data_IF_185832285783
#
_entry.id   IF_185832285783
#
_cell.length_a   1.000
_cell.length_b   1.000
_cell.length_c   1.000
_cell.angle_alpha   90.00
_cell.angle_beta   90.00
_cell.angle_gamma   90.00
#
_symmetry.space_group_name_H-M   'P 1'
#
loop_
_entity.id
_entity.type
_entity.pdbx_description
1 polymer ?
#
# COMPACT_ATOMS: atom_id res chain seq x y z
N UNK A 1 7.04 -0.90 -7.53
CA UNK A 1 5.77 -1.03 -8.25
C UNK A 1 4.92 0.43 -8.44
N UNK A 2 4.06 -0.08 -7.21
CA UNK A 2 3.30 1.62 -6.94
C UNK A 2 3.65 2.94 -7.53
N UNK A 3 5.10 3.77 -7.21
CA UNK A 3 5.48 4.50 -7.48
C UNK A 3 5.59 4.66 -9.07
N UNK A 4 5.80 3.76 -9.74
CA UNK A 4 5.76 4.03 -10.83
C UNK A 4 4.30 4.18 -11.88
N UNK A 5 3.60 3.31 -11.44
CA UNK A 5 2.21 3.39 -11.43
C UNK A 5 1.05 4.84 -11.34
N UNK A 6 1.78 5.20 -10.40
CA UNK A 6 1.27 6.69 -9.61
C UNK A 6 2.22 7.96 -10.57
N UNK A 7 3.22 7.86 -10.92
CA UNK A 7 4.01 8.53 -12.16
C UNK A 7 3.02 8.44 -13.29
N UNK A 8 3.31 7.31 -14.05
CA UNK A 8 2.19 7.11 -14.85
C UNK A 8 1.15 7.91 -15.34
N UNK A 9 0.14 7.88 -14.58
CA UNK A 9 -1.04 8.07 -14.20
C UNK A 9 -1.44 9.10 -12.96
N UNK A 10 -0.95 9.86 -13.44
CA UNK A 10 -1.45 11.26 -12.47
C UNK A 10 -2.32 11.29 -12.53
N UNK A 11 -3.55 11.42 -11.00
CA UNK A 11 -4.70 11.63 -10.99
C UNK A 11 -5.55 10.59 -10.93
N UNK A 12 -5.22 9.36 -11.93
CA UNK A 12 -5.96 8.62 -12.41
C UNK A 12 -5.83 7.00 -11.49
N UNK A 13 -4.31 6.57 -11.27
CA UNK A 13 -4.06 5.69 -10.15
C UNK A 13 -4.17 6.48 -8.71
N UNK A 14 -4.31 5.33 -7.83
CA UNK A 14 -4.14 5.51 -6.32
C UNK A 14 -3.71 4.68 -5.64
N UNK A 15 -3.01 4.74 -4.51
CA UNK A 15 -2.46 4.03 -3.67
C UNK A 15 -3.56 3.16 -2.70
N UNK A 16 -3.85 2.12 -2.87
CA UNK A 16 -4.92 1.61 -2.15
C UNK A 16 -4.01 0.81 -1.28
N UNK A 17 -4.70 1.40 0.29
CA UNK A 17 -3.95 0.18 0.99
C UNK A 17 -2.19 0.57 0.97
N UNK A 18 -1.82 1.98 1.64
CA UNK A 18 -0.50 2.26 1.46
C UNK A 18 -0.31 3.49 2.59
N UNK A 19 -1.14 3.29 3.75
CA UNK A 19 -1.49 3.89 4.54
C UNK A 19 -0.03 3.98 6.03
N UNK A 20 0.01 3.84 6.77
CA UNK A 20 1.33 3.60 7.71
C UNK A 20 0.54 2.29 8.46
N UNK A 21 -1.25 1.96 8.91
CA UNK A 21 -1.45 1.34 9.54
C UNK A 21 -2.13 -0.17 8.91
N UNK A 22 -1.73 0.22 7.62
CA UNK A 22 -1.74 -0.76 6.24
C UNK A 22 -0.19 -1.44 6.70
N UNK A 23 0.81 -0.78 6.69
CA UNK A 23 2.14 -1.40 7.27
C UNK A 23 2.66 -2.14 8.21
N UNK A 24 1.64 -1.58 9.10
CA UNK A 24 1.91 -2.32 10.39
C UNK A 24 1.11 -3.58 10.83
N UNK A 25 -0.06 -3.46 10.20
CA UNK A 25 -0.72 -5.04 10.01
C UNK A 25 0.24 -5.61 8.98
N UNK A 26 0.65 -5.39 7.94
CA UNK A 26 1.35 -6.35 7.44
C UNK A 26 2.87 -6.72 7.48
N UNK A 27 3.43 -6.01 8.21
CA UNK A 27 4.92 -6.61 8.72
C UNK A 27 5.08 -7.47 9.20
N UNK A 28 6.22 -7.90 8.35
CA UNK A 28 6.85 -9.42 8.76
C UNK A 28 7.98 -9.05 9.66
N UNK A 29 8.66 -11.01 9.52
CA UNK A 29 9.92 -10.09 10.66
C UNK A 29 10.98 -10.18 9.45
N UNK A 30 10.97 -10.66 8.27
CA UNK A 30 11.60 -10.25 7.02
C UNK A 30 12.29 -9.37 6.70
N UNK A 31 14.19 -8.89 7.13
CA UNK A 31 14.70 -8.17 6.87
C UNK A 31 14.54 -7.71 5.37
N UNK A 32 14.73 -5.89 5.38
CA UNK A 32 15.28 -5.64 4.19
C UNK A 32 16.72 -5.93 3.42
N UNK A 33 16.91 -6.51 1.91
CA UNK A 33 18.31 -6.11 1.73
C UNK A 33 18.85 -4.89 1.81
N UNK A 34 19.75 -3.97 1.91
CA UNK A 34 20.57 -2.94 1.55
C UNK A 34 20.13 -2.63 0.10
N UNK A 35 20.11 -3.34 -0.78
CA UNK A 35 19.76 -3.20 -2.63
C UNK A 35 17.56 -2.94 -2.70
N UNK A 36 17.22 -3.40 -1.61
CA UNK A 36 15.57 -3.20 -1.37
C UNK A 36 15.62 -1.59 -0.65
N UNK A 37 16.31 -1.47 0.32
CA UNK A 37 16.46 -0.26 0.91
C UNK A 37 16.34 1.09 -0.28
N UNK A 38 17.46 0.86 -0.71
CA UNK A 38 18.34 1.79 -1.45
C UNK A 38 16.93 1.87 -2.64
N UNK A 39 16.28 1.41 -3.39
CA UNK A 39 15.27 1.32 -3.75
C UNK A 39 14.06 2.68 -3.47
N UNK A 40 14.00 2.65 -2.01
CA UNK A 40 12.86 3.47 -1.73
C UNK A 40 13.82 4.92 -1.58
N UNK A 41 14.86 5.53 -2.20
CA UNK A 41 15.34 6.45 -2.28
C UNK A 41 14.23 7.21 -3.62
N UNK A 42 14.30 6.39 -4.29
CA UNK A 42 13.56 6.88 -5.48
C UNK A 42 12.10 7.10 -5.36
N UNK A 43 11.32 6.55 -4.70
CA UNK A 43 10.39 6.97 -4.38
C UNK A 43 9.61 8.43 -3.41
N UNK A 44 9.09 8.61 -4.24
CA UNK A 44 9.00 10.15 -4.62
C UNK A 44 7.35 10.94 -4.28
N UNK A 45 6.36 9.96 -4.61
CA UNK A 45 5.04 9.87 -4.23
C UNK A 45 4.29 10.41 -2.75
N UNK A 46 3.86 11.25 -2.78
CA UNK A 46 3.35 11.78 -1.19
C UNK A 46 2.61 10.89 -0.66
N UNK A 47 1.57 10.00 -1.61
CA UNK A 47 0.91 9.00 -1.14
C UNK A 47 1.44 7.82 -0.35
N UNK A 48 3.21 7.27 -0.77
CA UNK A 48 3.80 6.47 0.01
C UNK A 48 5.26 6.73 0.48
N UNK A 49 4.84 8.30 1.14
CA UNK A 49 5.45 8.61 2.01
C UNK A 49 5.68 8.20 3.37
N UNK A 50 4.44 7.84 3.89
CA UNK A 50 4.13 7.41 5.23
C UNK A 50 4.74 5.90 5.64
N UNK A 51 4.43 4.86 4.54
CA UNK A 51 4.93 3.61 4.70
C UNK A 51 6.42 3.42 4.33
N UNK A 52 6.85 4.55 3.18
CA UNK A 52 8.42 4.29 3.12
C UNK A 52 9.36 4.77 4.35
N UNK A 53 9.06 5.61 5.20
CA UNK A 53 9.49 6.36 6.14
C UNK A 53 9.49 5.12 7.46
N UNK A 54 8.55 4.51 7.47
CA UNK A 54 8.54 3.19 8.73
C UNK A 54 9.37 1.92 7.81
N UNK A 55 9.57 1.76 6.46
CA UNK A 55 10.31 0.77 6.43
C UNK A 55 11.71 1.38 5.91
N UNK A 56 12.04 2.08 6.07
CA UNK A 56 13.59 3.34 6.30
C UNK A 56 13.77 3.15 7.92
N UNK A 57 12.84 2.96 8.88
CA UNK A 57 13.22 3.12 10.26
C UNK A 57 13.49 1.72 10.79
N UNK A 58 12.56 0.74 10.53
CA UNK A 58 12.67 -0.79 10.95
C UNK A 58 13.28 -1.18 10.13
N UNK A 59 13.72 -1.41 8.78
CA UNK A 59 14.31 -2.14 7.78
C UNK A 59 13.62 -3.54 7.83
N UNK A 60 12.27 -3.56 7.78
CA UNK A 60 11.75 -4.98 7.82
C UNK A 60 10.23 -4.76 6.68
N UNK A 61 10.03 -5.96 6.05
CA UNK A 61 9.48 -6.07 5.10
C UNK A 61 7.66 -5.78 5.47
N UNK A 62 7.11 -5.09 4.61
CA UNK A 62 5.43 -5.21 4.88
C UNK A 62 5.27 -6.11 3.82
N UNK A 63 4.18 -7.54 3.55
CA UNK A 63 3.69 -7.94 2.74
C UNK A 63 1.93 -7.78 2.97
N UNK A 64 1.27 -7.72 1.43
CA UNK A 64 -0.21 -7.27 1.16
C UNK A 64 -0.85 -8.41 1.68
N UNK A 65 -0.86 -9.92 1.84
CA UNK A 65 -1.54 -10.65 2.15
C UNK A 65 -2.03 -11.09 3.48
N UNK A 66 -0.99 -9.90 4.99
CA UNK A 66 -1.41 -9.56 6.00
C UNK A 66 -2.33 -8.78 5.74
N UNK A 67 -2.95 -7.82 5.08
CA UNK A 67 -4.28 -7.38 5.10
C UNK A 67 -5.50 -7.93 4.10
N UNK A 68 -5.51 -9.23 4.06
CA UNK A 68 -6.20 -9.46 2.84
C UNK A 68 -7.91 -9.32 3.38
N UNK A 69 -8.22 -9.29 4.61
CA UNK A 69 -9.67 -9.27 5.43
C UNK A 69 -9.80 -8.12 5.41
N UNK A 70 -8.71 -6.73 5.69
CA UNK A 70 -9.07 -5.55 4.86
C UNK A 70 -9.65 -5.19 3.40
N UNK A 71 -8.91 -5.91 2.43
CA UNK A 71 -8.87 -5.86 1.10
C UNK A 71 -10.06 -6.26 0.93
N UNK A 72 -10.84 -7.72 1.57
CA UNK A 72 -11.89 -8.09 0.97
C UNK A 72 -12.72 -7.44 2.01
N UNK A 73 -12.97 -7.00 2.87
CA UNK A 73 -14.07 -5.91 3.50
C UNK A 73 -14.12 -4.76 2.46
N UNK A 74 -13.56 -4.13 2.01
CA UNK A 74 -13.70 -2.64 1.07
C UNK A 74 -13.77 -3.57 -0.52
N UNK A 75 -13.61 -4.65 -0.81
CA UNK A 75 -14.57 -5.13 -2.36
C UNK A 75 -15.87 -5.23 -1.81
N UNK A 76 -16.58 -6.18 -0.82
CA UNK A 76 -17.91 -6.41 -0.54
C UNK A 76 -18.66 -5.50 -0.35
N UNK A 77 -17.76 -3.99 0.44
CA UNK A 77 -18.71 -3.06 0.52
C UNK A 77 -19.06 -2.37 -0.34
N UNK A 78 -18.03 -2.11 -1.55
CA UNK A 78 -17.97 -1.89 -3.01
C UNK A 78 -19.06 -2.48 -3.69
N UNK A 79 -19.48 -3.70 -3.54
CA UNK A 79 -20.48 -4.52 -4.40
C UNK A 79 -21.47 -4.24 -3.89
N UNK A 80 -21.68 -3.97 -2.64
CA UNK A 80 -22.88 -3.98 -2.05
C UNK A 80 -23.84 -2.77 -2.47
N UNK A 81 -22.81 -1.13 -2.37
CA UNK A 81 -23.51 -0.23 -2.91
C UNK A 81 -24.05 -0.21 -3.81
N UNK A 82 -23.84 -1.07 -5.67
CA UNK A 82 -24.24 -1.45 -6.40
C UNK A 82 -25.57 -2.00 -6.07
N UNK A 83 -25.98 -3.02 -5.19
CA UNK A 83 -27.22 -3.15 -5.08
C UNK A 83 -28.19 -2.68 -4.48
N UNK A 84 -28.11 -1.12 -4.42
CA UNK A 84 -29.31 -0.52 -3.89
C UNK A 84 -29.65 0.91 -4.96
N UNK A 85 -29.25 0.91 -6.04
CA UNK A 85 -29.51 2.02 -6.81
C UNK A 85 -30.25 1.51 -8.25
N UNK A 86 -30.83 0.00 -7.79
CA UNK A 86 -31.75 -0.13 -8.94
C UNK A 86 -33.31 -0.68 -7.98
N UNK A 87 -33.89 0.31 -7.82
CA UNK A 87 -35.34 1.02 -7.56
C UNK A 87 -35.66 2.08 -8.19
#
# INVERSE_FOLDING_TARGET
MAERLLLRYPGQAKAWHYTLEDYQLSRSDQVLSPQRLKQLDRVSSPELAPPKEKLLKTGLAGYQEGILSDLWCDVKQSMQGFNTSSV
#
